data_IF_693337236391
#
_entry.id   IF_693337236391
#
_cell.length_a   1.000
_cell.length_b   1.000
_cell.length_c   1.000
_cell.angle_alpha   90.00
_cell.angle_beta   90.00
_cell.angle_gamma   90.00
#
_symmetry.space_group_name_H-M   'P 1'
#
loop_
_entity.id
_entity.type
_entity.pdbx_description
1 polymer ?
#
# COMPACT_ATOMS: atom_id res chain seq x y z
N UNK A 1 -6.57 12.82 -18.29
CA UNK A 1 -6.73 13.62 -16.89
C UNK A 1 -6.86 15.16 -17.27
N UNK A 2 -8.09 15.49 -15.88
CA UNK A 2 -8.66 16.49 -16.14
C UNK A 2 -7.94 17.39 -14.81
N UNK A 3 -7.85 18.86 -14.88
CA UNK A 3 -6.95 19.46 -13.95
C UNK A 3 -8.49 20.35 -13.57
N UNK A 4 -7.74 20.48 -11.86
CA UNK A 4 -9.06 21.40 -11.58
C UNK A 4 -7.94 22.73 -10.46
N UNK A 5 -8.14 23.77 -11.16
CA UNK A 5 -7.62 25.11 -10.62
C UNK A 5 -8.67 25.62 -9.25
N UNK A 6 -7.82 25.92 -8.57
CA UNK A 6 -8.67 26.58 -6.83
C UNK A 6 -7.32 27.72 -6.44
N UNK A 7 -8.29 28.59 -5.98
CA UNK A 7 -7.35 29.76 -5.19
C UNK A 7 -7.34 29.58 -3.96
N UNK A 8 -6.06 29.21 -3.23
CA UNK A 8 -5.48 29.21 -1.76
C UNK A 8 -4.87 29.86 -1.15
N UNK A 9 -5.19 30.38 0.10
CA UNK A 9 -4.05 31.54 0.61
C UNK A 9 -2.99 30.12 1.29
N UNK A 10 -1.79 30.61 1.96
CA UNK A 10 -1.14 30.50 2.73
C UNK A 10 -2.06 29.54 4.11
N UNK A 11 -1.52 28.30 3.88
CA UNK A 11 -2.50 27.26 5.01
C UNK A 11 -2.19 26.11 4.84
N UNK A 12 -2.82 25.40 5.46
CA UNK A 12 -2.50 23.58 5.51
C UNK A 12 -4.07 23.18 5.38
N UNK A 13 -4.08 22.40 4.26
CA UNK A 13 -5.41 21.61 3.44
C UNK A 13 -5.30 19.96 3.24
N UNK A 14 -6.32 19.57 3.51
CA UNK A 14 -6.86 18.16 2.44
C UNK A 14 -6.84 18.20 1.98
N UNK A 15 -6.75 17.27 0.48
CA UNK A 15 -7.18 16.61 -0.60
C UNK A 15 -7.86 15.31 0.26
N UNK A 16 -9.51 15.34 -0.33
CA UNK A 16 -10.41 14.13 -0.20
C UNK A 16 -11.34 13.74 -1.28
N UNK A 17 -10.90 12.87 -1.44
CA UNK A 17 -11.84 12.37 -2.67
C UNK A 17 -12.74 11.73 -2.54
N UNK A 18 -14.03 12.40 -3.08
CA UNK A 18 -15.66 11.55 -2.09
C UNK A 18 -15.99 10.17 -2.83
N UNK A 19 -15.25 10.22 -4.27
CA UNK A 19 -15.91 8.98 -4.82
C UNK A 19 -14.81 8.25 -5.68
N UNK A 20 -14.07 7.00 -5.83
CA UNK A 20 -13.60 6.79 -6.53
C UNK A 20 -13.85 6.49 -8.07
N UNK A 21 -13.89 6.38 -9.31
CA UNK A 21 -13.95 6.03 -10.25
C UNK A 21 -14.15 4.25 -10.34
N UNK A 22 -14.90 4.09 -10.66
CA UNK A 22 -15.00 2.49 -11.30
C UNK A 22 -13.38 2.00 -11.42
N UNK A 23 -13.38 0.66 -11.06
CA UNK A 23 -12.19 -0.08 -11.07
C UNK A 23 -11.24 0.53 -10.56
N UNK A 24 -11.10 1.36 -9.78
CA UNK A 24 -10.42 2.38 -8.61
C UNK A 24 -10.18 2.20 -7.15
N UNK A 25 -9.11 1.82 -6.52
CA UNK A 25 -9.51 2.36 -4.87
C UNK A 25 -9.71 3.97 -4.29
N UNK A 26 -10.83 4.49 -3.71
CA UNK A 26 -10.47 5.85 -3.49
C UNK A 26 -9.17 5.71 -2.55
N UNK A 27 -8.31 7.67 -3.17
CA UNK A 27 -7.49 7.81 -2.04
C UNK A 27 -8.18 8.16 -0.60
N UNK A 28 -7.24 7.80 0.20
CA UNK A 28 -7.49 8.60 1.57
C UNK A 28 -7.06 9.85 1.34
N UNK A 29 -7.94 10.73 2.85
CA UNK A 29 -7.11 11.91 2.51
C UNK A 29 -5.54 12.97 2.52
N UNK A 30 -5.02 13.44 1.98
CA UNK A 30 -3.56 13.63 1.51
C UNK A 30 -3.49 15.36 2.57
N UNK A 31 -2.71 15.19 3.19
CA UNK A 31 -2.32 16.47 4.00
C UNK A 31 -1.61 17.51 2.88
N UNK A 32 -1.29 18.42 2.48
CA UNK A 32 -0.39 19.57 1.83
C UNK A 32 -0.38 20.94 2.45
N UNK A 33 0.61 22.06 2.41
CA UNK A 33 0.56 23.18 2.56
C UNK A 33 0.98 24.12 1.44
N UNK A 34 0.04 25.36 1.75
CA UNK A 34 0.41 26.39 0.27
C UNK A 34 1.39 27.32 1.18
N UNK A 35 2.50 27.31 0.69
CA UNK A 35 3.18 28.98 0.88
C UNK A 35 3.05 29.99 0.35
N UNK A 36 3.92 31.31 0.96
CA UNK A 36 3.56 32.24 0.34
C UNK A 36 3.64 32.42 -0.93
N UNK A 37 4.34 31.82 -1.70
CA UNK A 37 4.40 32.05 -3.26
C UNK A 37 3.77 30.94 -3.90
N UNK A 38 2.88 30.11 -3.07
CA UNK A 38 1.70 29.74 -3.81
C UNK A 38 2.10 28.37 -4.00
N UNK A 39 3.29 27.72 -4.03
CA UNK A 39 4.04 26.50 -3.72
C UNK A 39 3.66 25.27 -2.67
N UNK A 40 3.32 24.28 -3.38
CA UNK A 40 2.52 23.22 -2.91
C UNK A 40 4.02 22.16 -1.74
N UNK A 41 3.84 21.78 -0.59
CA UNK A 41 4.31 20.65 0.20
C UNK A 41 3.79 19.91 0.57
N UNK A 42 3.18 18.73 0.19
CA UNK A 42 2.66 17.40 0.78
C UNK A 42 3.65 17.31 2.06
N UNK A 43 2.72 17.18 3.26
CA UNK A 43 3.02 17.15 5.07
C UNK A 43 2.76 15.28 4.84
N UNK A 44 1.43 14.68 4.30
CA UNK A 44 0.96 13.10 4.59
C UNK A 44 -0.08 13.02 3.20
N UNK A 45 0.67 11.85 3.13
CA UNK A 45 0.14 10.95 1.86
C UNK A 45 -0.65 9.83 2.64
N UNK A 46 -0.44 9.32 3.54
CA UNK A 46 -1.15 8.50 4.41
C UNK A 46 -1.42 6.95 3.67
N UNK A 47 -0.34 6.08 2.87
CA UNK A 47 -0.07 5.70 1.71
C UNK A 47 -0.24 5.50 0.37
N UNK A 48 -0.73 6.96 -0.32
CA UNK A 48 -1.43 7.03 -0.97
C UNK A 48 -0.34 7.71 -2.21
N UNK A 49 -0.33 8.02 -3.12
CA UNK A 49 0.72 8.03 -4.14
C UNK A 49 0.32 9.45 -4.77
N UNK A 50 1.02 9.89 -4.31
CA UNK A 50 1.28 11.84 -4.46
C UNK A 50 2.32 12.66 -5.02
N UNK A 51 2.31 13.87 -5.72
CA UNK A 51 3.28 14.90 -6.17
C UNK A 51 3.23 15.69 -5.96
N UNK A 52 3.75 16.63 -5.59
CA UNK A 52 3.83 18.08 -5.62
C UNK A 52 4.60 18.80 -6.23
N UNK A 53 4.88 19.93 -7.21
CA UNK A 53 5.73 20.75 -7.85
C UNK A 53 5.22 21.84 -8.18
N UNK A 54 5.81 22.43 -7.63
CA UNK A 54 5.57 24.17 -7.35
C UNK A 54 4.23 24.25 -6.75
N UNK A 55 3.33 24.65 -7.69
CA UNK A 55 1.56 24.97 -7.43
C UNK A 55 0.43 24.07 -7.69
N UNK A 56 1.45 22.91 -8.65
CA UNK A 56 0.54 21.35 -8.49
C UNK A 56 0.97 20.35 -8.08
N UNK A 57 -0.42 20.27 -7.72
CA UNK A 57 -0.60 19.15 -6.84
C UNK A 57 -0.96 17.41 -7.88
N UNK A 58 -0.05 16.54 -7.32
CA UNK A 58 -0.86 15.65 -8.52
C UNK A 58 -1.36 13.99 -7.62
N UNK A 59 -2.25 13.70 -7.44
CA UNK A 59 -2.83 12.10 -6.91
C UNK A 59 -3.25 11.21 -7.68
N UNK A 60 -2.69 10.32 -7.73
CA UNK A 60 -2.91 9.09 -8.16
C UNK A 60 -3.66 7.81 -7.90
N UNK A 61 -4.65 7.22 -8.55
CA UNK A 61 -5.54 6.41 -7.70
C UNK A 61 -4.80 5.23 -7.51
N UNK A 62 -5.30 3.91 -7.16
CA UNK A 62 -4.76 2.76 -7.04
C UNK A 62 -5.56 1.56 -7.47
N UNK A 63 -5.53 0.99 -8.41
CA UNK A 63 -5.95 0.32 -9.36
C UNK A 63 -6.93 -1.14 -7.86
N UNK A 64 -8.10 -1.42 -8.54
CA UNK A 64 -8.90 -2.28 -7.90
C UNK A 64 -8.02 -3.55 -7.75
N UNK A 65 -7.82 -4.50 -6.85
CA UNK A 65 -7.63 -5.84 -7.10
C UNK A 65 -8.41 -6.34 -7.75
N UNK A 66 -7.87 -6.98 -9.32
CA UNK A 66 -8.90 -7.75 -9.88
C UNK A 66 -8.78 -9.03 -9.46
N UNK A 67 -9.81 -9.81 -8.36
CA UNK A 67 -10.02 -10.89 -7.93
C UNK A 67 -9.88 -11.83 -9.37
N UNK A 68 -9.52 -13.21 -9.33
CA UNK A 68 -9.52 -13.79 -10.54
C UNK A 68 -10.94 -14.37 -10.34
N UNK A 69 -11.61 -14.95 -11.57
CA UNK A 69 -13.26 -15.56 -10.71
C UNK A 69 -12.61 -16.95 -10.00
N UNK A 70 -12.99 -16.58 -8.42
CA UNK A 70 -13.09 -17.75 -8.20
C UNK A 70 -13.73 -19.03 -8.40
N UNK A 71 -13.35 -20.11 -8.84
CA UNK A 71 -14.19 -21.17 -9.71
C UNK A 71 -15.00 -21.64 -8.30
N UNK A 72 -16.70 -21.50 -9.11
CA UNK A 72 -17.28 -21.94 -7.93
C UNK A 72 -17.48 -22.62 -7.28
N UNK A 73 -16.68 -22.94 -6.22
CA UNK A 73 -16.72 -23.94 -5.11
C UNK A 73 -18.20 -24.34 -4.13
N UNK A 74 -18.78 -25.10 -4.57
CA UNK A 74 -19.91 -25.87 -3.73
C UNK A 74 -19.76 -25.29 -2.00
N UNK A 75 -20.80 -24.88 -1.49
CA UNK A 75 -21.08 -24.94 0.06
C UNK A 75 -20.88 -26.24 0.31
N UNK A 76 -19.62 -26.76 0.86
CA UNK A 76 -19.54 -27.75 1.96
C UNK A 76 -18.25 -27.99 2.87
N UNK A 77 -17.94 -27.61 3.83
CA UNK A 77 -16.83 -27.70 4.61
C UNK A 77 -16.80 -29.47 4.66
N UNK A 78 -15.37 -29.90 4.71
CA UNK A 78 -14.35 -30.32 5.62
C UNK A 78 -12.85 -30.09 5.77
N UNK A 79 -12.63 -29.70 7.43
CA UNK A 79 -11.37 -30.35 7.63
C UNK A 79 -10.15 -29.98 6.58
N UNK A 80 -9.67 -28.44 6.26
CA UNK A 80 -8.37 -28.32 6.07
C UNK A 80 -6.95 -29.93 6.43
N UNK A 81 -6.82 -30.62 5.20
CA UNK A 81 -5.13 -31.42 5.46
C UNK A 81 -4.72 -30.90 4.16
N UNK A 82 -3.24 -30.28 4.32
CA UNK A 82 -2.51 -29.84 3.33
C UNK A 82 -1.60 -30.83 3.07
N UNK A 83 -1.48 -31.23 1.41
CA UNK A 83 -0.61 -32.33 1.28
C UNK A 83 0.99 -31.58 1.37
N UNK A 84 1.57 -32.54 1.84
CA UNK A 84 3.18 -32.25 1.95
C UNK A 84 3.66 -32.74 0.74
N UNK A 85 4.50 -31.92 0.34
CA UNK A 85 5.36 -32.87 -1.40
C UNK A 85 6.88 -32.52 -0.70
N UNK A 86 6.96 -33.53 -0.75
CA UNK A 86 8.72 -33.82 -0.52
C UNK A 86 9.07 -35.34 -0.68
N UNK A 87 9.46 -36.35 -1.89
CA UNK A 87 10.05 -37.35 -2.27
C UNK A 87 11.34 -37.33 -1.41
N UNK A 88 11.78 -38.70 -0.33
CA UNK A 88 12.82 -39.23 -0.67
C UNK A 88 12.68 -40.13 0.79
N UNK A 89 13.27 -41.47 0.00
CA UNK A 89 13.06 -43.10 0.61
C UNK A 89 13.90 -42.99 1.91
N UNK A 90 13.17 -44.19 2.67
CA UNK A 90 13.70 -45.43 3.07
C UNK A 90 14.43 -44.93 4.33
N UNK A 91 13.86 -45.31 6.19
CA UNK A 91 14.91 -45.86 6.46
C UNK A 91 15.01 -45.27 7.89
N UNK A 92 14.11 -45.29 9.06
CA UNK A 92 14.24 -45.74 10.33
C UNK A 92 15.22 -44.18 11.28
N UNK A 93 14.04 -44.11 12.04
CA UNK A 93 14.34 -43.51 13.40
C UNK A 93 14.74 -41.78 13.65
N UNK A 94 14.14 -41.42 14.39
CA UNK A 94 13.91 -40.25 15.53
C UNK A 94 14.41 -38.94 15.39
N UNK A 95 13.25 -38.04 15.62
CA UNK A 95 13.57 -36.78 15.91
C UNK A 95 15.18 -35.85 15.81
N UNK A 96 14.66 -34.65 15.17
CA UNK A 96 15.61 -33.41 15.29
C UNK A 96 14.72 -32.21 14.20
N UNK A 97 13.89 -31.34 15.37
CA UNK A 97 13.85 -30.00 15.54
C UNK A 97 14.58 -29.06 13.73
N UNK A 98 14.09 -28.28 13.46
CA UNK A 98 14.16 -27.59 12.73
C UNK A 98 13.22 -26.27 12.55
N UNK A 99 13.02 -25.00 13.41
CA UNK A 99 12.76 -24.06 13.69
C UNK A 99 13.44 -23.04 12.24
N UNK A 100 12.56 -21.80 11.21
CA UNK A 100 13.09 -21.15 10.94
C UNK A 100 11.87 -20.14 10.74
N UNK A 101 11.56 -19.22 12.01
CA UNK A 101 11.13 -18.04 11.45
C UNK A 101 12.41 -17.04 11.25
N UNK A 102 12.00 -16.18 10.49
CA UNK A 102 12.56 -14.92 9.73
C UNK A 102 12.91 -14.75 8.35
N UNK A 103 12.30 -13.62 7.77
CA UNK A 103 12.30 -13.09 6.96
C UNK A 103 12.80 -11.97 7.23
N UNK A 104 14.34 -11.76 7.30
CA UNK A 104 15.07 -10.74 7.06
C UNK A 104 14.70 -9.41 5.94
N UNK A 105 14.27 -8.31 5.73
CA UNK A 105 14.04 -7.52 5.30
C UNK A 105 15.21 -6.38 5.55
N UNK A 106 16.54 -6.29 4.91
CA UNK A 106 17.48 -5.77 5.35
C UNK A 106 16.87 -4.26 4.75
N UNK A 107 17.08 -3.07 5.66
CA UNK A 107 16.69 -1.36 5.26
C UNK A 107 18.23 -1.33 6.27
N UNK A 108 19.24 -1.23 5.55
CA UNK A 108 20.23 -0.43 6.03
C UNK A 108 19.98 1.24 5.72
N UNK A 109 19.95 2.50 6.11
CA UNK A 109 19.50 3.73 5.86
C UNK A 109 19.62 4.46 7.08
N UNK A 110 20.55 4.92 7.78
CA UNK A 110 21.24 5.92 9.12
C UNK A 110 19.97 6.85 9.18
N UNK A 111 19.51 7.03 10.13
CA UNK A 111 18.84 8.15 10.95
C UNK A 111 19.73 9.16 11.57
N UNK A 112 19.81 10.23 10.64
CA UNK A 112 20.69 11.71 11.40
C UNK A 112 19.61 12.48 12.20
N UNK A 113 19.17 12.47 13.12
CA UNK A 113 18.61 13.69 14.26
C UNK A 113 19.51 15.11 13.96
N UNK A 114 19.18 16.03 13.09
CA UNK A 114 20.06 17.43 13.56
C UNK A 114 18.76 17.74 14.61
N UNK A 115 19.79 18.55 15.81
CA UNK A 115 19.72 19.52 16.85
C UNK A 115 18.99 21.00 15.97
#
# INVERSE_FOLDING_TARGET
>A
NKTHKLKLAEGTYTFHEETAPEGYLAVTDITFTVDKNGNIKITNVNGNTAKAEKNKLTVTDKDKPVTPPTPKQPKDKPKSTLPNTGLTDNGTTDVARGLLFAAVLLIMGRKKYLR
#
